data_IF_873352851201
#
_entry.id   IF_873352851201
#
_cell.length_a   1.000
_cell.length_b   1.000
_cell.length_c   1.000
_cell.angle_alpha   90.00
_cell.angle_beta   90.00
_cell.angle_gamma   90.00
#
_symmetry.space_group_name_H-M   'P 1'
#
loop_
_entity.id
_entity.type
_entity.pdbx_description
1 polymer ?
#
# COMPACT_ATOMS: atom_id res chain seq x y z
N UNK A 1 -20.92 -8.74 4.57
CA UNK A 1 -20.22 -9.16 3.72
C UNK A 1 -19.06 -8.18 2.85
N UNK A 2 -18.27 -8.19 3.55
CA UNK A 2 -17.65 -6.02 3.03
C UNK A 2 -16.27 -6.52 3.46
N UNK A 3 -15.50 -7.43 4.62
CA UNK A 3 -14.21 -7.65 4.93
C UNK A 3 -13.31 -8.12 4.08
N UNK A 4 -14.18 -9.45 3.80
CA UNK A 4 -13.33 -10.76 2.88
C UNK A 4 -12.83 -9.86 1.43
N UNK A 5 -13.83 -9.39 1.09
CA UNK A 5 -13.38 -8.63 -0.37
C UNK A 5 -12.06 -7.54 0.24
N UNK A 6 -12.47 -6.15 1.19
CA UNK A 6 -11.18 -5.62 1.36
C UNK A 6 -9.91 -6.09 1.73
N UNK A 7 -9.79 -7.75 2.59
CA UNK A 7 -8.63 -8.02 2.79
C UNK A 7 -7.93 -8.92 1.95
N UNK A 8 -8.56 -9.36 0.75
CA UNK A 8 -8.52 -10.09 -0.49
C UNK A 8 -7.94 -8.98 -1.19
N UNK A 9 -8.25 -7.99 -1.53
CA UNK A 9 -8.07 -6.82 -2.33
C UNK A 9 -6.43 -6.58 -1.56
N UNK A 10 -6.16 -6.52 0.01
CA UNK A 10 -5.31 -5.67 0.33
C UNK A 10 -4.31 -6.55 0.05
N UNK A 11 -4.33 -8.34 0.22
CA UNK A 11 -2.93 -9.44 0.09
C UNK A 11 -2.98 -9.19 -1.24
N UNK A 12 -4.04 -8.94 -1.86
CA UNK A 12 -2.88 -8.82 -3.76
C UNK A 12 -2.19 -7.79 -4.00
N UNK A 13 -2.67 -6.22 -3.32
CA UNK A 13 -1.59 -5.27 -3.47
C UNK A 13 -0.36 -5.23 -2.63
N UNK A 14 -0.46 -5.92 -1.58
CA UNK A 14 0.97 -6.05 -0.97
C UNK A 14 1.60 -7.22 -1.57
N UNK A 15 1.43 -8.03 -2.27
CA UNK A 15 2.22 -8.89 -2.47
C UNK A 15 2.49 -7.89 -4.22
N UNK A 16 1.63 -7.70 -4.93
CA UNK A 16 1.94 -6.92 -6.09
C UNK A 16 2.80 -5.58 -5.91
N UNK A 17 2.74 -4.94 -4.80
CA UNK A 17 3.80 -3.88 -4.05
C UNK A 17 5.41 -4.59 -3.96
N UNK A 18 5.17 -5.44 -3.37
CA UNK A 18 6.57 -6.03 -2.75
C UNK A 18 7.32 -6.66 -4.12
N UNK A 19 6.15 -7.65 -5.09
CA UNK A 19 6.94 -8.19 -6.39
C UNK A 19 7.32 -7.05 -7.26
N UNK A 20 7.02 -5.51 -7.23
CA UNK A 20 7.38 -4.63 -8.25
C UNK A 20 8.70 -3.96 -7.26
N UNK A 21 8.56 -3.78 -6.13
CA UNK A 21 9.55 -3.24 -5.58
C UNK A 21 11.25 -4.60 -5.49
N UNK A 22 11.22 -5.60 -5.40
CA UNK A 22 12.39 -5.89 -5.67
C UNK A 22 12.47 -6.29 -7.32
N UNK A 23 11.64 -6.35 -8.30
CA UNK A 23 11.86 -6.22 -9.58
C UNK A 23 13.02 -4.58 -9.76
N UNK A 24 12.14 -3.41 -9.28
CA UNK A 24 12.28 -2.34 -9.35
C UNK A 24 14.29 -2.12 -8.59
N UNK A 25 14.58 -2.74 -7.40
CA UNK A 25 15.50 -3.03 -6.80
C UNK A 25 16.67 -3.71 -7.44
N UNK A 26 16.01 -5.25 -7.57
CA UNK A 26 17.54 -5.89 -8.69
C UNK A 26 17.58 -4.93 -10.11
N UNK A 27 16.89 -4.29 -11.08
CA UNK A 27 16.87 -4.14 -11.94
C UNK A 27 17.59 -2.79 -12.53
N UNK A 28 18.05 -1.84 -10.88
CA UNK A 28 17.97 -0.30 -11.15
C UNK A 28 19.58 -0.59 -10.50
N UNK A 29 19.63 -1.22 -9.55
CA UNK A 29 20.75 -1.45 -8.64
C UNK A 29 20.65 -0.21 -7.36
N UNK A 30 19.69 0.28 -7.43
CA UNK A 30 19.47 1.35 -6.51
C UNK A 30 19.27 1.03 -5.21
N UNK A 31 19.36 2.09 -4.45
CA UNK A 31 19.34 1.87 -2.58
C UNK A 31 17.72 1.59 -2.38
N UNK A 32 17.73 0.68 -1.12
CA UNK A 32 15.95 0.11 -0.74
C UNK A 32 14.88 1.53 -0.75
N UNK A 33 16.07 2.72 0.12
CA UNK A 33 15.00 3.72 0.35
C UNK A 33 14.93 4.42 -1.10
N UNK A 34 15.64 4.81 -1.97
CA UNK A 34 15.60 5.04 -3.26
C UNK A 34 14.70 4.59 -4.36
N UNK A 35 14.47 3.22 -4.14
CA UNK A 35 13.62 2.76 -4.84
C UNK A 35 11.85 3.22 -4.05
N UNK A 36 11.89 2.93 -2.93
CA UNK A 36 10.67 3.36 -2.06
C UNK A 36 10.12 4.77 -2.79
N UNK A 37 11.17 5.94 -2.63
CA UNK A 37 10.60 7.25 -3.10
C UNK A 37 10.39 7.10 -4.50
N UNK A 38 10.77 6.23 -5.17
CA UNK A 38 10.25 6.27 -7.05
C UNK A 38 8.91 5.98 -6.29
N UNK A 39 8.46 4.53 -6.06
CA UNK A 39 7.45 4.17 -5.31
C UNK A 39 6.16 4.98 -5.13
N UNK A 40 6.50 6.15 -4.09
CA UNK A 40 6.09 6.90 -3.69
C UNK A 40 5.66 7.94 -4.46
N UNK A 41 6.47 8.32 -5.55
CA UNK A 41 6.16 9.41 -6.59
C UNK A 41 5.17 8.72 -7.61
N UNK A 42 5.10 7.54 -7.83
CA UNK A 42 4.23 6.61 -8.82
C UNK A 42 2.95 6.56 -7.85
N UNK A 43 2.91 6.12 -6.66
CA UNK A 43 1.66 6.19 -6.20
C UNK A 43 0.92 7.35 -5.91
N UNK A 44 1.64 9.00 -5.89
CA UNK A 44 1.08 10.36 -5.84
C UNK A 44 0.48 10.19 -7.28
N UNK A 45 1.39 10.00 -8.65
CA UNK A 45 0.85 9.85 -9.92
C UNK A 45 -0.69 9.04 -10.02
N UNK A 46 -0.48 8.43 -9.87
CA UNK A 46 -2.12 7.49 -9.82
C UNK A 46 -3.06 8.22 -8.99
N UNK A 47 -2.83 8.55 -7.78
CA UNK A 47 -3.60 9.33 -6.56
C UNK A 47 -4.40 10.68 -8.15
N UNK A 48 -3.29 11.31 -8.41
CA UNK A 48 -3.68 12.37 -8.84
C UNK A 48 -4.89 12.25 -10.46
N UNK A 49 -3.98 10.99 -10.85
CA UNK A 49 -4.80 10.41 -12.02
C UNK A 49 -6.67 10.17 -11.81
N UNK A 50 -6.38 9.36 -10.92
CA UNK A 50 -7.70 9.00 -10.15
C UNK A 50 -8.12 9.93 -9.48
N UNK A 51 -7.87 11.66 -8.81
CA UNK A 51 -8.30 12.29 -8.17
C UNK A 51 -9.18 13.46 -9.94
N UNK A 52 -8.40 13.50 -10.96
CA UNK A 52 -8.10 14.52 -11.87
C UNK A 52 -9.95 13.88 -13.00
N UNK A 53 -9.82 12.47 -12.69
CA UNK A 53 -11.13 11.49 -13.41
C UNK A 53 -12.71 11.91 -12.55
N UNK A 54 -12.12 11.86 -11.27
CA UNK A 54 -13.16 12.00 -10.79
C UNK A 54 -13.65 13.63 -10.74
N UNK A 55 -13.22 14.48 -10.50
CA UNK A 55 -13.84 15.75 -10.94
C UNK A 55 -14.48 16.66 -12.34
N UNK A 56 -13.85 15.52 -13.24
CA UNK A 56 -14.55 15.75 -14.40
C UNK A 56 -16.17 15.27 -14.16
N UNK A 57 -16.26 14.80 -13.20
CA UNK A 57 -17.88 13.94 -12.99
C UNK A 57 -18.38 12.82 -13.50
N UNK A 58 -17.11 11.59 -14.42
CA UNK A 58 -17.44 10.94 -14.73
C UNK A 58 -17.57 9.54 -14.03
N UNK A 59 -17.34 9.56 -12.77
CA UNK A 59 -17.54 8.50 -11.58
C UNK A 59 -18.78 8.92 -10.70
N UNK A 60 -19.72 7.78 -10.86
CA UNK A 60 -20.79 8.03 -9.68
C UNK A 60 -20.79 7.52 -8.11
N UNK A 61 -19.45 7.89 -7.80
CA UNK A 61 -18.84 6.67 -6.80
C UNK A 61 -19.08 7.53 -5.49
N UNK A 62 -19.31 9.32 -5.69
CA UNK A 62 -19.54 9.94 -5.10
C UNK A 62 -18.21 10.31 -4.01
N UNK A 63 -16.85 10.12 -4.37
CA UNK A 63 -16.18 10.21 -3.87
C UNK A 63 -15.36 11.66 -4.28
N UNK A 64 -15.24 12.98 -3.45
CA UNK A 64 -14.89 14.39 -4.03
C UNK A 64 -13.18 14.84 -3.55
N UNK A 65 -12.28 14.07 -4.43
CA UNK A 65 -11.17 14.50 -4.09
C UNK A 65 -10.64 16.13 -3.50
N UNK A 66 -10.09 15.39 -1.95
CA UNK A 66 -9.84 17.39 -1.90
C UNK A 66 -8.38 16.83 -1.41
N UNK A 67 -7.18 17.30 -2.35
CA UNK A 67 -5.76 17.06 -2.22
C UNK A 67 -4.98 17.16 -1.06
N UNK A 68 -5.20 18.21 -0.04
CA UNK A 68 -4.36 18.30 1.13
C UNK A 68 -5.28 17.37 2.58
N UNK A 69 -6.41 17.12 2.13
CA UNK A 69 -6.96 16.31 3.09
C UNK A 69 -6.44 14.72 2.74
N UNK A 70 -6.99 13.92 1.40
CA UNK A 70 -6.36 12.88 0.72
C UNK A 70 -5.00 12.31 1.33
N UNK A 71 -4.06 13.57 1.03
CA UNK A 71 -3.12 13.12 1.51
C UNK A 71 -2.11 12.94 2.86
N UNK A 72 -2.82 14.11 3.32
CA UNK A 72 -2.62 13.82 5.21
C UNK A 72 -2.92 12.45 5.50
N UNK A 73 -4.54 11.89 5.08
CA UNK A 73 -5.00 10.53 5.23
C UNK A 73 -4.01 9.34 4.92
N UNK A 74 -3.97 9.49 3.50
CA UNK A 74 -2.73 8.72 3.13
C UNK A 74 -1.21 8.34 3.84
N UNK A 75 -0.56 10.01 4.24
CA UNK A 75 0.58 9.71 4.77
C UNK A 75 0.52 9.10 6.98
N UNK A 76 -0.94 9.66 7.23
CA UNK A 76 -0.90 8.43 8.29
C UNK A 76 -1.32 7.30 8.11
N UNK A 77 -2.26 6.96 7.32
CA UNK A 77 -2.36 5.75 7.23
C UNK A 77 -0.65 4.77 6.47
N UNK A 78 0.32 5.36 6.16
CA UNK A 78 1.40 4.74 5.74
C UNK A 78 2.34 4.94 7.03
N UNK A 79 2.20 6.28 7.78
CA UNK A 79 2.76 6.22 9.22
C UNK A 79 2.26 4.87 10.33
N UNK A 80 0.87 4.60 10.59
CA UNK A 80 0.23 4.02 11.03
C UNK A 80 1.04 1.96 10.60
N UNK A 81 1.00 1.75 9.51
CA UNK A 81 1.62 0.39 8.69
C UNK A 81 2.89 0.57 8.79
N UNK A 82 3.91 1.58 8.72
CA UNK A 82 4.93 0.83 8.81
C UNK A 82 5.51 1.20 10.48
N UNK A 83 4.44 1.28 11.59
CA UNK A 83 4.99 0.90 13.01
C UNK A 83 4.14 -0.09 13.42
N UNK A 84 3.37 -0.63 12.62
CA UNK A 84 2.46 -1.86 13.03
C UNK A 84 3.38 -3.26 13.27
N UNK A 85 3.60 -3.69 14.48
CA UNK A 85 4.20 -4.69 15.06
C UNK A 85 4.19 -5.87 13.68
N UNK A 86 5.02 -7.01 13.58
CA UNK A 86 5.04 -7.82 12.61
C UNK A 86 4.19 -8.86 13.13
N UNK A 87 2.89 -9.06 12.33
CA UNK A 87 1.53 -10.12 12.14
C UNK A 87 1.82 -11.59 12.55
N UNK A 88 3.45 -11.51 12.84
CA UNK A 88 3.40 -13.03 13.25
C UNK A 88 4.90 -13.04 14.33
N UNK A 89 4.28 -13.24 15.26
CA UNK A 89 5.61 -13.38 16.33
C UNK A 89 5.50 -14.77 16.71
N UNK A 90 6.53 -15.50 15.27
CA UNK A 90 7.15 -16.79 15.39
C UNK A 90 7.02 -17.53 17.15
N UNK A 91 7.62 -16.45 17.66
CA UNK A 91 7.87 -16.96 18.94
C UNK A 91 6.32 -17.04 20.15
N UNK A 92 4.97 -16.59 19.79
CA UNK A 92 3.95 -17.41 20.19
C UNK A 92 3.57 -18.41 19.65
N UNK A 93 3.60 -18.96 18.44
CA UNK A 93 3.58 -20.74 17.88
C UNK A 93 3.89 -21.49 19.08
N UNK A 94 2.65 -22.38 19.43
CA UNK A 94 3.18 -23.47 20.70
C UNK A 94 4.37 -24.64 19.35
N UNK A 95 5.47 -24.99 20.01
CA UNK A 95 6.19 -26.05 19.97
C UNK A 95 5.58 -27.66 19.57
N UNK A 96 5.05 -27.69 18.46
CA UNK A 96 4.45 -29.16 17.73
C UNK A 96 5.42 -30.76 17.75
N UNK A 97 6.63 -30.37 18.18
CA UNK A 97 7.54 -31.64 17.87
C UNK A 97 7.53 -32.23 19.38
N UNK A 98 7.25 -33.55 19.19
CA UNK A 98 7.34 -34.64 20.52
C UNK A 98 8.53 -35.18 19.91
N UNK A 99 9.61 -35.63 20.52
CA UNK A 99 10.95 -36.59 20.04
C UNK A 99 10.48 -38.10 20.81
#
# INVERSE_FOLDING_TARGET
>A
MGTTDRESVRADLDQAMMAAFCRALNASGLTPMSVMSVMAGALGAVYRQVADSHRRGECPCGWQPLRATDIDMLQTVLRMAASAPPANELLSMPIQGRA
#
